data_IF_001260029281
#
_entry.id   IF_001260029281
#
_cell.length_a   1.000
_cell.length_b   1.000
_cell.length_c   1.000
_cell.angle_alpha   90.00
_cell.angle_beta   90.00
_cell.angle_gamma   90.00
#
_symmetry.space_group_name_H-M   'P 1'
#
loop_
_entity.id
_entity.type
_entity.pdbx_description
1 polymer ?
#
# COMPACT_ATOMS: atom_id res chain seq x y z
N UNK A 1 -1.02 7.71 -5.15
CA UNK A 1 -1.68 6.35 -5.30
C UNK A 1 -1.74 6.74 -6.71
N UNK A 2 -1.66 5.28 -7.63
CA UNK A 2 -1.47 5.53 -9.30
C UNK A 2 -3.33 5.08 -9.16
N UNK A 3 -4.07 6.39 -10.17
CA UNK A 3 -5.44 5.67 -10.08
C UNK A 3 -6.02 4.23 -10.62
N UNK A 4 -5.22 3.49 -12.16
CA UNK A 4 -5.05 2.91 -12.16
C UNK A 4 -4.83 1.57 -11.25
N UNK A 5 -3.66 1.36 -10.89
CA UNK A 5 -3.22 0.45 -10.01
C UNK A 5 -4.86 -0.31 -9.07
N UNK A 6 -5.11 0.78 -8.11
CA UNK A 6 -6.37 0.86 -7.23
C UNK A 6 -7.47 0.21 -8.15
N UNK A 7 -7.82 0.82 -9.18
CA UNK A 7 -9.14 0.15 -9.74
C UNK A 7 -8.67 -1.24 -10.33
N UNK A 8 -7.95 -1.55 -10.62
CA UNK A 8 -7.81 -3.10 -10.73
C UNK A 8 -7.32 -3.90 -9.92
N UNK A 9 -6.78 -3.97 -8.28
CA UNK A 9 -7.00 -4.46 -7.56
C UNK A 9 -8.17 -4.14 -6.62
N UNK A 10 -9.04 -3.27 -6.90
CA UNK A 10 -10.50 -3.63 -6.29
C UNK A 10 -11.39 -3.83 -7.47
N UNK A 11 -11.42 -4.14 -8.59
CA UNK A 11 -12.05 -4.77 -9.36
C UNK A 11 -12.19 -6.48 -9.36
N UNK A 12 -10.79 -7.09 -8.51
CA UNK A 12 -10.36 -8.15 -8.65
C UNK A 12 -10.44 -8.58 -7.36
N UNK A 13 -10.13 -7.39 -6.09
CA UNK A 13 -10.16 -8.18 -4.60
C UNK A 13 -11.75 -7.62 -4.00
N UNK A 14 -12.59 -6.70 -5.11
CA UNK A 14 -13.93 -6.18 -4.15
C UNK A 14 -13.46 -4.72 -3.42
N UNK A 15 -14.24 -4.40 -3.32
CA UNK A 15 -13.70 -3.00 -1.60
C UNK A 15 -14.04 -3.10 -0.35
N UNK A 16 -12.78 -3.42 0.32
CA UNK A 16 -12.58 -3.47 1.50
C UNK A 16 -13.31 -2.10 2.55
N UNK A 17 -14.02 -2.81 3.65
CA UNK A 17 -14.41 -1.81 4.20
C UNK A 17 -13.42 -0.84 4.92
N UNK A 18 -11.89 -1.26 5.46
CA UNK A 18 -10.91 -0.66 5.78
C UNK A 18 -9.51 -1.18 5.42
N UNK A 19 -9.44 0.65 4.95
CA UNK A 19 -7.18 -0.01 4.45
C UNK A 19 -6.59 0.76 5.96
N UNK A 20 -5.61 -0.23 6.73
CA UNK A 20 -5.00 0.28 7.14
C UNK A 20 -3.55 0.43 6.92
N UNK A 21 -3.12 1.40 7.57
CA UNK A 21 -1.94 2.27 7.31
C UNK A 21 -0.76 2.77 8.61
N UNK A 22 0.41 3.00 8.18
CA UNK A 22 0.95 3.72 9.75
C UNK A 22 0.78 4.74 9.38
N UNK A 23 1.24 5.43 10.75
CA UNK A 23 1.16 7.05 11.04
C UNK A 23 1.85 7.94 10.42
N UNK A 24 2.59 7.37 8.71
CA UNK A 24 3.46 8.04 7.95
C UNK A 24 2.77 9.27 6.93
N UNK A 25 3.62 10.66 7.12
CA UNK A 25 3.08 11.29 6.32
C UNK A 25 2.37 11.04 5.25
N UNK A 26 3.11 9.88 4.47
CA UNK A 26 2.65 9.04 2.92
C UNK A 26 1.19 8.91 3.30
N UNK A 27 0.85 7.97 4.36
CA UNK A 27 -0.53 7.43 4.70
C UNK A 27 -1.69 8.39 5.30
N UNK A 28 -0.71 9.68 5.96
CA UNK A 28 -1.58 10.12 6.28
C UNK A 28 -2.23 11.89 5.63
N UNK A 29 -1.71 11.70 3.94
CA UNK A 29 -1.58 12.96 3.09
C UNK A 29 -2.79 13.08 2.60
N UNK A 30 -3.57 14.37 2.42
CA UNK A 30 -4.71 14.43 1.83
C UNK A 30 -5.39 13.97 0.29
N UNK A 31 -3.90 13.88 -0.23
CA UNK A 31 -4.36 12.66 -1.52
C UNK A 31 -5.04 11.79 -1.29
N UNK A 32 -4.37 10.75 -0.54
CA UNK A 32 -4.77 9.62 0.06
C UNK A 32 -5.92 9.64 0.87
N UNK A 33 -6.39 10.40 1.29
CA UNK A 33 -7.33 10.62 2.05
C UNK A 33 -9.13 10.97 1.49
N UNK A 34 -8.39 12.10 0.12
CA UNK A 34 -9.48 11.91 -0.86
C UNK A 34 -9.83 10.95 -1.92
N UNK A 35 -8.49 10.27 -2.33
CA UNK A 35 -9.10 9.13 -3.03
C UNK A 35 -9.45 7.73 -2.39
N UNK A 36 -9.47 7.81 -1.02
CA UNK A 36 -9.90 6.47 -0.28
C UNK A 36 -11.98 7.28 0.05
N UNK A 37 -12.03 8.48 0.25
CA UNK A 37 -13.34 8.56 0.19
C UNK A 37 -14.04 8.75 -0.48
N UNK A 38 -13.56 8.77 -2.01
CA UNK A 38 -14.16 8.67 -3.57
C UNK A 38 -14.78 7.49 -3.11
N UNK A 39 -13.83 6.31 -2.89
CA UNK A 39 -14.47 4.99 -3.20
C UNK A 39 -15.85 4.51 -2.08
N UNK A 40 -15.54 4.77 -0.91
CA UNK A 40 -16.16 4.44 0.58
C UNK A 40 -15.46 3.22 1.24
N UNK A 41 -14.23 3.12 0.91
CA UNK A 41 -13.05 2.74 1.93
C UNK A 41 -12.59 3.59 3.05
N UNK A 42 -12.81 3.13 4.15
CA UNK A 42 -12.54 3.67 5.35
C UNK A 42 -11.34 4.00 5.97
N UNK A 43 -10.56 4.47 6.42
CA UNK A 43 -8.85 4.62 6.87
C UNK A 43 -9.29 4.40 8.42
N UNK A 44 -8.02 3.46 8.98
CA UNK A 44 -7.95 2.89 9.73
C UNK A 44 -5.90 3.09 9.72
N UNK A 45 -5.38 4.08 11.21
CA UNK A 45 -3.88 4.10 11.31
C UNK A 45 -4.20 2.89 12.36
N UNK A 46 -2.74 2.22 12.03
CA UNK A 46 -1.97 1.94 13.60
C UNK A 46 -2.08 2.42 14.66
N UNK A 47 -2.32 1.97 16.01
CA UNK A 47 -2.30 2.51 17.57
C UNK A 47 -0.85 3.01 17.41
N UNK A 48 -0.82 3.86 18.62
CA UNK A 48 0.34 4.81 19.06
C UNK A 48 0.95 3.83 19.75
N UNK A 49 2.67 3.24 19.53
CA UNK A 49 3.27 2.39 20.36
C UNK A 49 2.54 0.99 19.81
N UNK A 50 1.90 0.53 18.91
CA UNK A 50 1.43 -0.33 18.07
C UNK A 50 2.07 -1.18 17.17
N UNK A 51 3.42 -1.24 17.35
CA UNK A 51 4.38 -1.92 15.97
C UNK A 51 4.12 -3.60 15.19
N UNK A 52 3.13 -3.86 15.87
CA UNK A 52 2.97 -5.36 15.88
C UNK A 52 1.51 -5.29 14.26
N UNK A 53 0.92 -4.21 14.53
CA UNK A 53 -0.22 -3.95 14.27
C UNK A 53 0.07 -3.69 12.14
N UNK A 54 1.80 -2.98 11.68
CA UNK A 54 2.36 -3.21 10.53
C UNK A 54 3.00 -4.72 10.72
N UNK A 55 3.32 -5.47 11.04
CA UNK A 55 3.84 -6.62 11.09
C UNK A 55 3.69 -7.57 9.74
N UNK A 56 2.32 -7.36 9.26
CA UNK A 56 2.21 -8.21 7.88
C UNK A 56 2.49 -7.59 7.01
N UNK A 57 2.52 -6.17 6.60
CA UNK A 57 2.83 -5.63 5.57
C UNK A 57 4.22 -5.51 5.59
N UNK A 58 5.44 -5.56 6.78
CA UNK A 58 6.74 -5.38 7.31
C UNK A 58 7.02 -6.96 6.42
N UNK A 59 6.63 -7.91 6.84
CA UNK A 59 7.30 -9.28 6.67
C UNK A 59 6.80 -9.28 5.28
N UNK A 60 5.73 -9.10 4.39
CA UNK A 60 5.82 -8.97 2.84
C UNK A 60 6.46 -8.35 2.00
N UNK A 61 7.24 -7.15 2.92
CA UNK A 61 8.06 -6.31 1.63
C UNK A 61 9.17 -6.64 1.98
N UNK A 62 9.65 -7.35 3.02
CA UNK A 62 10.62 -8.10 2.80
C UNK A 62 10.91 -9.24 2.44
N UNK A 63 10.03 -10.39 2.61
CA UNK A 63 10.01 -11.10 1.55
C UNK A 63 10.27 -11.10 -0.01
N UNK A 64 9.37 -10.01 -0.27
CA UNK A 64 9.00 -9.14 -1.70
C UNK A 64 10.77 -9.16 -2.20
N UNK A 65 11.85 -8.10 -1.23
CA UNK A 65 13.21 -8.11 -1.28
C UNK A 65 13.47 -9.15 -1.34
N UNK A 66 14.09 -9.97 -0.43
CA UNK A 66 14.52 -10.78 -0.11
C UNK A 66 14.62 -12.12 -1.45
N UNK A 67 13.19 -12.91 -1.66
CA UNK A 67 13.46 -13.59 -2.61
C UNK A 67 12.98 -12.99 -4.10
N UNK A 68 12.62 -12.01 -4.99
CA UNK A 68 12.41 -11.45 -5.89
C UNK A 68 13.34 -10.44 -6.16
N UNK A 69 13.17 -9.36 -5.56
CA UNK A 69 13.74 -7.65 -5.81
C UNK A 69 15.52 -7.88 -5.85
N UNK A 70 16.20 -8.61 -4.85
CA UNK A 70 17.50 -8.58 -4.95
C UNK A 70 18.39 -9.21 -5.69
N UNK A 71 17.34 -10.77 -5.59
CA UNK A 71 17.32 -11.92 -6.78
C UNK A 71 17.93 -11.44 -8.04
N UNK A 72 16.76 -10.42 -8.97
CA UNK A 72 16.99 -10.17 -10.21
C UNK A 72 17.48 -9.09 -10.49
N UNK A 73 18.36 -8.63 -11.60
CA UNK A 73 19.10 -7.70 -12.33
C UNK A 73 17.54 -7.11 -12.62
N UNK A 74 16.89 -5.89 -12.37
CA UNK A 74 15.69 -5.04 -12.84
C UNK A 74 16.58 -4.56 -14.45
N UNK A 75 16.44 -4.41 -15.27
CA UNK A 75 16.72 -3.69 -16.05
C UNK A 75 15.99 -2.34 -16.53
N UNK A 76 16.51 -1.47 -16.47
CA UNK A 76 15.85 -0.45 -16.73
C UNK A 76 15.41 -0.79 -18.34
N UNK A 77 13.55 -0.59 -19.01
CA UNK A 77 13.97 -0.09 -19.85
C UNK A 77 13.63 1.37 -20.02
N UNK A 78 14.70 1.84 -21.13
CA UNK A 78 15.17 3.27 -21.33
C UNK A 78 13.85 3.26 -22.26
N UNK A 79 13.29 4.38 -21.71
CA UNK A 79 12.33 4.71 -22.71
C UNK A 79 12.98 5.96 -23.71
N UNK A 80 13.27 5.39 -24.75
CA UNK A 80 14.10 6.00 -26.26
C UNK A 80 12.72 6.66 -26.66
#
# INVERSE_FOLDING_TARGET
MNPSLKNELLAVRGEPDHIRGDNGPKFANNAVKRCLAISGVKRLFIASGSPWENSYVESFNSRLRDELLDRELFLRKEVV
#
